data_IF_585636645076
#
_entry.id   IF_585636645076
#
_cell.length_a   1.000
_cell.length_b   1.000
_cell.length_c   1.000
_cell.angle_alpha   90.00
_cell.angle_beta   90.00
_cell.angle_gamma   90.00
#
_symmetry.space_group_name_H-M   'P 1'
#
loop_
_entity.id
_entity.type
_entity.pdbx_description
1 polymer ?
#
# COMPACT_ATOMS: atom_id res chain seq x y z
N UNK A 1 -23.67 -35.09 -7.04
CA UNK A 1 -24.04 -34.25 -6.27
C UNK A 1 -23.82 -34.16 -4.75
N UNK A 2 -22.48 -33.92 -4.21
CA UNK A 2 -22.03 -34.23 -2.78
C UNK A 2 -21.79 -32.93 -2.26
N UNK A 3 -22.29 -31.57 -1.50
CA UNK A 3 -22.43 -30.80 -1.50
C UNK A 3 -20.95 -31.11 -0.01
N UNK A 4 -19.60 -30.35 0.03
CA UNK A 4 -19.01 -30.49 1.12
C UNK A 4 -19.23 -29.16 2.05
N UNK A 5 -19.87 -29.55 3.14
CA UNK A 5 -19.92 -28.77 4.29
C UNK A 5 -18.58 -28.06 4.97
N UNK A 6 -17.96 -27.44 4.08
CA UNK A 6 -16.76 -26.86 5.01
C UNK A 6 -17.15 -26.13 6.26
N UNK A 7 -17.51 -26.91 7.43
CA UNK A 7 -17.14 -26.38 8.90
C UNK A 7 -16.72 -24.96 8.94
N UNK A 8 -17.33 -24.08 8.77
CA UNK A 8 -17.24 -22.68 9.30
C UNK A 8 -16.71 -23.03 11.10
N UNK A 9 -15.80 -23.46 11.40
CA UNK A 9 -15.38 -23.38 12.83
C UNK A 9 -15.48 -21.56 12.78
N UNK A 10 -16.07 -21.46 13.76
CA UNK A 10 -16.14 -19.86 14.06
C UNK A 10 -14.65 -19.89 15.43
N UNK A 11 -13.66 -19.57 15.04
CA UNK A 11 -12.08 -20.04 15.94
C UNK A 11 -12.56 -19.05 17.24
N UNK A 12 -13.47 -19.57 17.81
CA UNK A 12 -13.47 -18.42 19.27
C UNK A 12 -12.12 -18.62 20.12
N UNK A 13 -11.49 -17.10 20.29
CA UNK A 13 -10.42 -17.08 21.17
C UNK A 13 -10.13 -18.18 21.95
N UNK A 14 -9.08 -18.84 22.85
CA UNK A 14 -8.86 -19.81 23.43
C UNK A 14 -9.25 -19.42 24.71
N UNK A 15 -9.96 -19.45 25.81
CA UNK A 15 -10.16 -18.99 27.25
C UNK A 15 -8.86 -19.42 27.93
N UNK A 16 -8.44 -18.26 28.48
CA UNK A 16 -7.48 -18.20 29.10
C UNK A 16 -7.52 -18.46 30.60
N UNK A 17 -7.58 -19.79 31.32
CA UNK A 17 -7.44 -20.17 32.75
C UNK A 17 -6.19 -19.18 33.12
N UNK A 18 -7.15 -18.31 33.95
CA UNK A 18 -6.20 -17.26 35.30
C UNK A 18 -6.05 -16.25 34.47
N UNK A 19 -6.64 -14.92 35.22
CA UNK A 19 -6.89 -13.29 34.43
C UNK A 19 -7.50 -13.34 33.07
N UNK A 20 -8.40 -13.29 33.17
CA UNK A 20 -9.49 -12.31 32.76
C UNK A 20 -8.74 -11.02 31.52
N UNK A 21 -7.46 -11.26 30.34
CA UNK A 21 -7.53 -9.91 29.88
C UNK A 21 -8.16 -10.26 28.80
N UNK A 22 -9.45 -9.52 28.74
CA UNK A 22 -10.27 -9.85 27.53
C UNK A 22 -9.30 -8.98 26.49
N UNK A 23 -9.18 -9.53 25.13
CA UNK A 23 -8.61 -8.60 24.04
C UNK A 23 -9.76 -7.87 23.63
N UNK A 24 -9.07 -6.33 23.49
CA UNK A 24 -9.90 -5.14 22.93
C UNK A 24 -10.61 -5.40 21.76
N UNK A 25 -9.91 -6.37 20.80
CA UNK A 25 -10.40 -6.77 19.39
C UNK A 25 -11.27 -7.91 19.21
N UNK A 26 -12.06 -7.75 17.94
CA UNK A 26 -12.53 -9.11 17.66
C UNK A 26 -11.67 -9.34 16.68
N UNK A 27 -11.71 -10.81 16.91
CA UNK A 27 -10.95 -11.83 15.85
C UNK A 27 -11.19 -11.20 14.45
N UNK A 28 -12.32 -10.90 13.66
CA UNK A 28 -12.52 -10.46 12.45
C UNK A 28 -12.19 -9.65 11.98
N UNK A 29 -11.73 -8.39 13.26
CA UNK A 29 -11.08 -7.04 12.93
C UNK A 29 -9.87 -7.65 13.02
N UNK A 30 -9.24 -9.27 13.51
CA UNK A 30 -7.57 -8.72 13.13
C UNK A 30 -7.19 -9.51 12.22
N UNK A 31 -8.25 -10.59 11.53
CA UNK A 31 -7.66 -11.34 10.14
C UNK A 31 -7.26 -10.01 9.04
N UNK A 32 -6.42 -10.63 8.44
CA UNK A 32 -6.10 -9.82 7.14
C UNK A 32 -6.47 -9.93 6.07
N UNK A 33 -6.87 -11.17 6.12
CA UNK A 33 -7.92 -11.86 4.99
C UNK A 33 -9.49 -10.94 5.07
N UNK A 34 -9.81 -11.55 6.24
CA UNK A 34 -10.84 -10.92 6.26
C UNK A 34 -11.48 -9.39 6.07
N UNK A 35 -10.36 -8.80 6.55
CA UNK A 35 -10.29 -7.34 6.31
C UNK A 35 -10.34 -7.11 4.81
N UNK A 36 -9.43 -8.13 3.69
CA UNK A 36 -9.33 -7.35 2.29
C UNK A 36 -10.68 -8.05 1.95
N UNK A 37 -11.19 -9.59 2.56
CA UNK A 37 -12.72 -9.83 1.63
C UNK A 37 -13.88 -9.10 1.98
N UNK A 38 -13.61 -8.92 3.09
CA UNK A 38 -14.83 -7.20 3.10
C UNK A 38 -14.51 -6.26 2.21
N UNK A 39 -13.19 -6.14 1.64
CA UNK A 39 -13.20 -4.98 0.40
C UNK A 39 -14.04 -5.06 -0.99
N UNK A 40 -15.57 -4.00 -1.24
CA UNK A 40 -15.84 -4.81 -2.33
C UNK A 40 -15.76 -3.29 -2.77
N UNK A 41 -15.54 -1.79 -3.08
CA UNK A 41 -15.32 -1.19 -3.53
C UNK A 41 -13.40 -0.65 -3.49
N UNK A 42 -13.56 -0.09 -5.09
CA UNK A 42 -12.33 0.54 -5.75
C UNK A 42 -12.23 1.95 -5.16
N UNK A 43 -11.90 2.77 -3.93
CA UNK A 43 -11.58 2.06 -2.57
C UNK A 43 -12.76 1.63 -1.51
N UNK A 44 -12.75 0.63 -0.70
CA UNK A 44 -13.57 0.50 0.55
C UNK A 44 -12.40 1.27 1.71
N UNK A 45 -13.15 2.69 2.27
CA UNK A 45 -12.40 3.13 2.97
C UNK A 45 -12.97 2.48 4.80
N UNK A 46 -12.05 2.12 5.23
CA UNK A 46 -12.43 1.23 6.72
C UNK A 46 -11.58 1.91 7.68
N UNK A 47 -12.60 1.64 8.67
CA UNK A 47 -12.56 2.21 10.35
C UNK A 47 -12.19 0.94 10.71
N UNK A 48 -10.87 0.56 11.58
CA UNK A 48 -10.88 -0.72 12.36
C UNK A 48 -9.63 -0.42 13.61
N UNK A 49 -10.08 -0.71 14.59
CA UNK A 49 -9.68 -0.41 15.45
C UNK A 49 -8.28 -0.84 16.00
N UNK A 50 -8.10 -1.98 15.51
CA UNK A 50 -6.90 -3.19 15.46
C UNK A 50 -5.91 -2.75 14.47
N UNK A 51 -6.21 -2.25 13.38
CA UNK A 51 -5.43 -1.58 12.02
C UNK A 51 -4.63 -0.34 12.81
N UNK A 52 -5.48 0.60 13.39
CA UNK A 52 -5.14 1.80 13.93
C UNK A 52 -4.04 1.22 15.25
N UNK A 53 -4.09 0.58 15.78
CA UNK A 53 -3.75 -0.37 17.11
C UNK A 53 -1.87 -0.74 16.60
N UNK A 54 -2.07 -1.65 15.48
CA UNK A 54 -0.81 -1.69 15.29
C UNK A 54 -0.22 -1.06 14.23
N UNK A 55 -0.54 0.06 13.55
CA UNK A 55 0.29 1.60 13.10
C UNK A 55 0.72 1.65 13.80
N UNK A 56 -0.21 2.66 15.20
CA UNK A 56 0.52 3.28 16.28
C UNK A 56 1.68 2.60 17.07
N UNK A 57 1.22 1.05 17.23
CA UNK A 57 2.35 0.58 18.25
C UNK A 57 3.03 -0.05 17.48
N UNK A 58 3.54 -0.10 16.06
CA UNK A 58 4.67 -0.95 15.20
C UNK A 58 4.73 -2.63 15.29
N UNK A 59 3.24 -2.90 15.28
CA UNK A 59 3.11 -4.34 15.96
C UNK A 59 3.38 -4.82 14.58
N UNK A 60 3.95 -6.37 14.55
CA UNK A 60 4.16 -7.31 13.82
C UNK A 60 2.88 -8.53 13.84
N UNK A 61 2.76 -9.15 13.13
CA UNK A 61 1.88 -10.21 13.02
C UNK A 61 1.94 -11.47 14.16
N UNK A 62 3.77 -11.89 14.70
CA UNK A 62 3.51 -12.60 15.56
C UNK A 62 2.98 -11.92 16.68
N UNK A 63 3.23 -10.40 17.35
CA UNK A 63 3.09 -9.82 18.54
C UNK A 63 1.75 -9.78 18.73
N UNK A 64 0.56 -9.44 17.49
CA UNK A 64 -0.37 -9.46 17.32
C UNK A 64 -0.78 -10.96 18.07
N UNK A 65 -0.78 -11.77 17.21
CA UNK A 65 -0.60 -13.49 17.52
C UNK A 65 -1.02 -13.72 18.87
N UNK A 66 0.47 -13.17 19.39
CA UNK A 66 0.52 -13.31 21.33
C UNK A 66 -0.26 -12.48 22.01
N UNK A 67 -0.30 -11.21 21.06
CA UNK A 67 -1.42 -10.38 22.33
C UNK A 67 -2.45 -10.82 22.08
N UNK A 68 -3.18 -11.71 21.11
CA UNK A 68 -4.87 -12.22 21.35
C UNK A 68 -4.59 -13.94 21.48
N UNK A 69 -3.68 -14.08 22.49
CA UNK A 69 -3.43 -15.45 22.63
C UNK A 69 -3.21 -16.76 22.09
N UNK A 70 -3.10 -16.45 20.56
CA UNK A 70 -3.04 -17.64 19.77
C UNK A 70 -1.61 -18.00 19.43
N UNK A 71 -0.61 -17.89 20.24
CA UNK A 71 1.07 -18.16 20.41
C UNK A 71 0.87 -19.52 20.71
N UNK A 72 0.22 -20.02 21.43
CA UNK A 72 0.43 -21.45 21.88
C UNK A 72 -0.41 -22.13 20.44
N UNK A 73 -1.18 -21.96 19.47
CA UNK A 73 -1.87 -23.08 18.99
C UNK A 73 -0.37 -23.18 17.23
N UNK A 74 -1.12 -25.01 16.75
CA UNK A 74 0.01 -25.38 16.13
C UNK A 74 0.36 -23.94 15.29
N UNK A 75 1.54 -23.47 14.52
CA UNK A 75 1.71 -22.99 13.00
C UNK A 75 1.41 -23.37 12.41
N UNK A 76 0.41 -23.39 11.72
CA UNK A 76 -0.47 -24.28 10.46
C UNK A 76 -0.79 -23.19 9.49
N UNK A 77 -0.73 -23.85 7.70
CA UNK A 77 -1.04 -22.90 6.79
C UNK A 77 -2.82 -22.74 6.92
N UNK A 78 -3.31 -22.86 7.88
CA UNK A 78 -4.69 -22.66 7.91
C UNK A 78 -4.83 -21.77 9.18
N UNK A 79 -3.86 -21.16 9.72
CA UNK A 79 -3.68 -20.46 10.93
C UNK A 79 -4.45 -18.60 10.51
N UNK A 80 -4.54 -18.52 11.46
CA UNK A 80 -4.68 -16.72 11.57
C UNK A 80 -4.17 -16.11 10.90
N UNK A 81 -4.53 -15.39 9.69
CA UNK A 81 -3.31 -14.03 9.40
C UNK A 81 -3.71 -13.22 10.08
N UNK A 82 -2.61 -12.58 11.01
CA UNK A 82 -3.20 -11.14 11.55
C UNK A 82 -2.17 -9.94 10.56
N UNK A 83 -3.35 -9.16 10.62
CA UNK A 83 -2.98 -7.82 9.86
C UNK A 83 -1.86 -7.12 10.42
N UNK A 84 -1.02 -7.08 9.78
CA UNK A 84 0.17 -5.82 9.63
C UNK A 84 0.56 -4.66 9.00
N UNK A 85 1.56 -3.67 10.03
CA UNK A 85 1.41 -2.81 9.43
C UNK A 85 3.09 -2.62 9.40
N UNK A 86 4.51 -3.67 9.81
CA UNK A 86 5.35 -4.11 9.15
C UNK A 86 5.67 -4.64 8.60
N UNK A 87 5.83 -4.54 7.67
CA UNK A 87 6.20 -5.07 5.87
C UNK A 87 7.16 -4.52 5.62
N UNK A 88 7.90 -5.73 4.79
CA UNK A 88 8.94 -5.51 3.24
C UNK A 88 8.02 -5.11 2.20
N UNK A 89 9.04 -4.40 1.64
CA UNK A 89 8.66 -4.06 0.29
C UNK A 89 7.69 -2.68 -0.23
N UNK A 90 6.84 -2.20 1.18
CA UNK A 90 5.86 -1.43 1.23
C UNK A 90 6.68 -0.37 0.71
N UNK A 91 6.08 0.27 -0.15
CA UNK A 91 6.56 1.83 -0.68
C UNK A 91 6.06 2.61 0.09
N UNK A 92 6.53 3.78 0.36
CA UNK A 92 6.15 5.08 1.29
C UNK A 92 6.31 6.17 0.23
N UNK A 93 5.54 7.22 0.26
CA UNK A 93 5.97 7.74 -0.73
C UNK A 93 4.98 9.53 0.15
N UNK A 94 6.17 10.46 -0.13
CA UNK A 94 5.57 11.83 0.49
C UNK A 94 5.24 12.59 -0.96
N UNK A 95 3.41 13.15 -0.41
CA UNK A 95 3.19 14.51 -1.04
C UNK A 95 3.00 15.33 -0.56
N UNK A 96 2.96 16.58 -1.07
CA UNK A 96 2.71 17.87 -0.70
C UNK A 96 1.33 18.14 -0.54
N UNK A 97 1.34 19.02 0.39
CA UNK A 97 -0.07 20.01 0.52
C UNK A 97 0.23 20.96 -0.61
N UNK A 98 -1.06 21.17 -1.10
CA UNK A 98 -1.73 22.40 -2.06
C UNK A 98 -1.97 23.18 -1.34
N UNK A 99 -1.80 23.82 -0.31
CA UNK A 99 -2.24 25.49 0.09
C UNK A 99 -3.76 24.82 0.81
N UNK A 100 -4.31 24.25 0.60
CA UNK A 100 -5.78 23.90 0.87
C UNK A 100 -6.02 22.09 1.49
N UNK A 101 -5.08 21.24 0.84
CA UNK A 101 -4.97 19.84 1.64
C UNK A 101 -3.44 20.10 2.59
N UNK A 102 -3.32 18.85 3.45
CA UNK A 102 -2.57 18.54 4.35
C UNK A 102 -1.33 17.58 3.59
N UNK A 103 -0.28 17.97 4.12
CA UNK A 103 0.70 17.07 3.36
C UNK A 103 0.40 15.81 4.09
N UNK A 104 0.84 15.04 2.72
CA UNK A 104 0.25 13.55 3.07
C UNK A 104 1.64 12.60 3.17
N UNK A 105 1.67 11.33 3.89
CA UNK A 105 2.13 10.35 3.63
C UNK A 105 1.42 9.09 3.23
N UNK A 106 1.72 8.51 2.08
CA UNK A 106 0.96 7.03 1.90
C UNK A 106 1.79 6.06 1.51
N UNK A 107 1.63 4.35 2.31
CA UNK A 107 2.09 3.53 2.30
C UNK A 107 1.27 2.47 1.37
N UNK A 108 1.71 1.76 0.38
CA UNK A 108 1.31 1.02 -0.35
C UNK A 108 1.64 -0.63 0.24
N UNK A 109 0.59 -1.32 -0.20
CA UNK A 109 0.99 -2.97 -0.45
C UNK A 109 2.12 -2.90 1.16
N UNK A 110 2.64 -4.22 0.18
CA UNK A 110 3.77 -5.06 1.31
C UNK A 110 3.26 -6.11 1.49
N UNK A 111 4.61 -6.70 1.40
CA UNK A 111 4.41 -8.36 2.14
C UNK A 111 5.27 -8.99 3.52
N UNK A 112 4.39 -9.58 4.25
CA UNK A 112 5.11 -10.12 5.50
C UNK A 112 5.45 -11.37 5.74
N UNK A 113 6.65 -11.67 5.81
CA UNK A 113 7.05 -13.00 6.20
C UNK A 113 7.37 -13.81 4.59
N UNK A 114 8.01 -15.07 4.84
CA UNK A 114 8.06 -15.61 3.77
C UNK A 114 7.38 -16.98 3.46
N UNK A 115 7.02 -17.48 2.28
CA UNK A 115 6.07 -17.92 1.88
C UNK A 115 5.89 -19.49 2.73
N UNK A 116 6.58 -19.47 3.65
CA UNK A 116 6.51 -20.83 4.55
C UNK A 116 6.09 -20.33 5.74
N UNK A 117 6.04 -19.09 6.41
CA UNK A 117 5.30 -18.49 7.73
C UNK A 117 3.93 -19.14 7.33
N UNK A 118 3.10 -19.12 7.84
CA UNK A 118 1.74 -19.56 8.54
C UNK A 118 1.32 -17.90 8.21
N UNK A 119 2.33 -16.41 9.22
CA UNK A 119 1.28 -15.18 9.19
C UNK A 119 2.09 -14.72 7.24
N UNK A 120 2.74 -15.69 6.34
CA UNK A 120 2.56 -14.85 5.35
C UNK A 120 1.42 -14.43 4.63
N UNK A 121 1.96 -13.04 4.34
CA UNK A 121 0.54 -12.42 3.25
C UNK A 121 1.19 -11.11 2.75
N UNK A 122 1.08 -10.68 1.58
CA UNK A 122 1.19 -10.19 0.78
C UNK A 122 -0.20 -9.36 0.86
N UNK A 123 0.03 -7.59 1.05
CA UNK A 123 -1.24 -6.72 0.81
C UNK A 123 -1.07 -5.83 -0.28
N UNK A 124 -3.06 -5.47 -0.24
CA UNK A 124 -3.37 -4.67 -1.37
C UNK A 124 -3.90 -3.36 -0.88
N UNK A 125 -3.66 -2.75 -0.03
CA UNK A 125 -4.23 -1.77 1.10
C UNK A 125 -3.61 -0.24 0.97
N UNK A 126 -4.04 0.57 1.00
CA UNK A 126 -3.05 1.86 1.17
C UNK A 126 -3.71 2.33 2.41
N UNK A 127 -2.24 2.82 3.29
CA UNK A 127 -2.79 3.65 4.13
C UNK A 127 -2.00 5.06 4.30
N UNK A 128 -3.00 6.18 4.61
CA UNK A 128 -2.63 7.89 4.35
C UNK A 128 -2.28 8.26 5.99
N UNK A 129 -1.45 8.73 6.01
CA UNK A 129 -0.87 9.28 6.89
C UNK A 129 -1.35 11.42 6.91
N UNK A 130 -2.11 11.14 7.28
CA UNK A 130 -2.44 13.27 7.09
C UNK A 130 -1.37 14.11 8.48
N UNK A 131 -0.73 14.87 7.31
CA UNK A 131 0.45 15.58 8.63
C UNK A 131 -0.70 17.09 8.72
N UNK A 132 -1.01 17.56 9.60
CA UNK A 132 -1.46 18.77 9.39
C UNK A 132 -0.12 19.81 10.36
N UNK A 133 0.88 20.59 9.32
CA UNK A 133 1.90 21.57 10.45
C UNK A 133 1.01 22.77 10.54
N UNK A 134 0.41 22.47 11.87
CA UNK A 134 -0.25 23.94 12.52
C UNK A 134 1.18 23.92 13.40
N UNK A 135 0.89 25.25 12.87
CA UNK A 135 2.42 26.54 13.85
C UNK A 135 1.41 26.61 15.19
N UNK A 136 0.30 26.47 15.50
CA UNK A 136 -0.37 26.93 16.62
C UNK A 136 -0.90 25.60 17.03
N UNK A 137 -0.70 24.14 17.54
CA UNK A 137 -1.35 23.03 18.30
C UNK A 137 -0.33 23.10 18.92
N UNK A 138 -0.09 23.47 20.63
CA UNK A 138 -0.17 23.24 21.42
C UNK A 138 -1.34 22.71 21.80
N UNK A 139 -2.40 21.75 21.09
CA UNK A 139 -3.54 21.09 22.07
C UNK A 139 -3.16 19.74 21.91
N UNK A 140 -3.39 19.18 22.82
CA UNK A 140 -3.85 17.95 23.77
C UNK A 140 -4.01 17.14 22.21
N UNK A 141 -3.27 16.15 21.86
CA UNK A 141 -4.09 14.84 21.35
C UNK A 141 -4.74 14.90 21.54
N UNK A 142 -5.91 14.24 21.06
CA UNK A 142 -6.84 13.48 21.23
C UNK A 142 -6.31 12.49 21.69
N UNK A 143 -6.83 11.63 23.22
CA UNK A 143 -6.68 10.44 24.37
C UNK A 143 -6.49 9.29 23.73
N UNK A 144 -6.82 9.03 21.97
CA UNK A 144 -6.78 7.84 21.68
C UNK A 144 -5.66 7.66 20.36
N UNK A 145 -4.87 8.66 20.34
CA UNK A 145 -3.57 8.93 19.19
C UNK A 145 -2.25 8.66 20.53
N UNK A 146 -2.30 6.93 21.14
CA UNK A 146 -1.12 6.78 21.97
C UNK A 146 0.49 7.22 21.25
N UNK A 147 0.75 8.01 21.54
CA UNK A 147 2.34 8.82 21.16
C UNK A 147 2.98 7.35 20.57
N UNK A 148 3.29 7.45 19.29
CA UNK A 148 4.06 6.72 18.57
C UNK A 148 5.70 6.42 19.32
N UNK A 149 6.26 5.27 20.06
CA UNK A 149 7.81 5.76 20.33
C UNK A 149 8.46 6.59 18.96
N UNK A 150 9.13 7.90 19.74
CA UNK A 150 10.16 8.78 18.84
C UNK A 150 11.26 7.91 18.50
N UNK A 151 11.01 7.75 17.39
CA UNK A 151 11.96 7.80 16.46
C UNK A 151 12.77 9.18 16.13
N UNK A 152 14.05 9.76 16.37
CA UNK A 152 13.88 11.54 16.11
C UNK A 152 13.97 11.64 14.57
N UNK A 153 12.66 12.58 14.54
CA UNK A 153 12.90 13.22 13.07
C UNK A 153 11.76 12.36 12.23
N UNK A 154 10.63 11.89 13.21
CA UNK A 154 9.23 11.10 12.81
C UNK A 154 8.04 11.90 13.23
N UNK A 155 7.10 13.03 12.76
CA UNK A 155 6.63 13.98 12.82
C UNK A 155 4.99 12.59 12.60
N UNK A 156 4.15 13.23 13.78
CA UNK A 156 3.18 11.66 14.16
C UNK A 156 1.94 12.43 13.04
N UNK A 157 1.08 11.25 12.59
CA UNK A 157 -0.17 11.96 11.60
C UNK A 157 -0.96 12.04 12.87
N UNK A 158 -1.82 13.37 12.17
CA UNK A 158 -2.71 13.62 12.89
C UNK A 158 -4.38 12.61 12.71
N UNK A 159 -4.21 12.03 11.57
CA UNK A 159 -5.01 11.57 11.13
C UNK A 159 -5.01 10.46 10.30
N UNK A 160 -5.14 8.68 10.32
CA UNK A 160 -4.84 7.55 9.71
C UNK A 160 -5.71 7.34 8.91
N UNK A 161 -5.83 7.17 7.64
CA UNK A 161 -7.23 6.79 7.19
C UNK A 161 -6.75 5.39 6.63
N UNK A 162 -7.15 4.44 6.82
CA UNK A 162 -7.13 3.21 5.93
C UNK A 162 -8.03 2.79 4.51
N UNK A 163 -7.36 2.48 3.71
CA UNK A 163 -8.31 1.92 2.66
C UNK A 163 -7.74 0.55 1.90
N UNK A 164 -9.18 -0.39 1.64
CA UNK A 164 -8.87 -1.93 1.16
C UNK A 164 -9.17 -2.00 -0.43
N UNK A 165 -9.10 -2.77 -1.16
CA UNK A 165 -9.70 -3.08 -2.41
C UNK A 165 -10.05 -4.22 -2.71
N UNK A 166 -10.79 -4.59 -3.49
CA UNK A 166 -11.15 -5.82 -4.39
C UNK A 166 -9.93 -6.23 -5.10
N UNK A 167 -9.50 -7.64 -5.05
CA UNK A 167 -8.02 -8.38 -5.51
C UNK A 167 -8.13 -7.84 -6.94
N UNK A 168 -8.85 -8.12 -8.12
CA UNK A 168 -9.25 -8.10 -9.13
C UNK A 168 -9.16 -6.38 -9.29
N UNK A 169 -9.54 -5.34 -8.41
CA UNK A 169 -9.09 -4.26 -9.39
C UNK A 169 -7.42 -3.40 -8.43
N UNK A 170 -7.21 -3.65 -7.46
CA UNK A 170 -5.77 -3.91 -7.24
C UNK A 170 -4.79 -5.07 -6.15
N UNK A 171 -4.71 -5.57 -7.07
CA UNK A 171 -3.70 -6.97 -6.94
C UNK A 171 -2.69 -7.26 -6.05
N UNK A 172 -2.77 -7.65 -4.77
CA UNK A 172 -1.52 -7.93 -3.31
C UNK A 172 0.02 -8.14 -4.04
N UNK A 173 0.48 -7.09 -4.14
CA UNK A 173 2.05 -6.00 -4.32
C UNK A 173 2.68 -6.20 -3.64
N UNK A 174 4.30 -6.46 -3.29
CA UNK A 174 5.46 -5.88 -2.52
C UNK A 174 6.36 -5.49 -3.44
N UNK A 175 7.21 -5.08 -3.36
CA UNK A 175 8.50 -4.51 -3.86
C UNK A 175 8.67 -3.90 -4.77
N UNK A 176 6.85 -3.20 -5.16
CA UNK A 176 6.73 -2.02 -6.65
C UNK A 176 7.68 -1.02 -5.84
N UNK A 177 7.66 -0.31 -7.48
CA UNK A 177 7.60 1.35 -6.91
C UNK A 177 6.60 2.25 -7.16
N UNK A 178 6.58 3.15 -6.17
CA UNK A 178 5.10 4.16 -6.48
C UNK A 178 5.94 5.51 -6.13
N UNK A 179 5.24 6.15 -7.35
CA UNK A 179 6.12 7.75 -8.04
C UNK A 179 4.88 8.67 -7.80
N UNK A 180 5.40 9.77 -6.89
CA UNK A 180 4.34 11.07 -7.22
C UNK A 180 4.04 11.79 -8.32
N UNK A 181 2.98 12.00 -9.00
CA UNK A 181 3.01 12.79 -10.16
C UNK A 181 1.77 13.57 -10.17
N UNK A 182 2.09 14.95 -10.45
CA UNK A 182 0.97 15.94 -10.50
C UNK A 182 1.14 16.51 -11.88
N UNK A 183 -0.09 16.23 -12.70
CA UNK A 183 -0.39 16.54 -13.79
C UNK A 183 -0.45 17.98 -14.07
N UNK A 184 0.33 18.55 -14.85
CA UNK A 184 0.27 20.00 -15.31
C UNK A 184 -1.32 20.51 -15.42
N UNK A 185 -2.05 21.70 -14.65
CA UNK A 185 -2.73 21.96 -15.43
C UNK A 185 -3.05 22.17 -16.97
N UNK A 186 -4.11 21.67 -18.15
CA UNK A 186 -4.15 22.08 -18.98
C UNK A 186 -4.48 23.48 -19.47
N UNK A 187 -3.29 23.68 -20.29
CA UNK A 187 -3.43 25.47 -20.63
C UNK A 187 -4.55 25.57 -21.95
N UNK A 188 -5.88 26.22 -21.05
CA UNK A 188 -6.75 26.33 -21.50
C UNK A 188 -6.20 26.96 -22.92
N UNK A 189 -6.35 26.68 -24.10
CA UNK A 189 -6.75 27.19 -25.16
C UNK A 189 -7.09 28.53 -25.08
N UNK A 190 -6.47 29.71 -25.22
CA UNK A 190 -7.22 30.63 -25.12
C UNK A 190 -8.32 31.19 -26.25
N UNK A 191 -8.87 30.56 -26.24
CA UNK A 191 -10.25 31.33 -27.42
C UNK A 191 -10.67 32.82 -26.50
N UNK A 192 -10.22 33.74 -27.59
CA UNK A 192 -9.55 35.13 -27.13
C UNK A 192 -11.47 35.45 -27.34
N UNK A 193 -12.33 34.87 -27.62
CA UNK A 193 -13.54 35.32 -27.89
C UNK A 193 -15.26 34.76 -26.70
N UNK A 194 -14.15 34.04 -25.39
CA UNK A 194 -15.10 33.84 -24.58
C UNK A 194 -14.78 34.95 -23.33
N UNK A 195 -15.67 35.90 -22.73
CA UNK A 195 -15.49 36.64 -21.77
C UNK A 195 -15.80 35.91 -20.21
N UNK A 196 -16.02 34.90 -20.25
CA UNK A 196 -16.12 34.28 -18.97
C UNK A 196 -15.20 33.04 -18.43
N UNK A 197 -14.48 33.41 -17.63
CA UNK A 197 -13.49 32.83 -16.70
C UNK A 197 -14.14 31.33 -16.10
N UNK A 198 -14.33 30.50 -17.32
CA UNK A 198 -14.45 29.12 -16.72
C UNK A 198 -13.18 28.33 -15.48
N UNK A 199 -13.84 28.17 -14.67
CA UNK A 199 -13.14 27.45 -13.18
C UNK A 199 -11.89 26.42 -13.89
N UNK A 200 -10.55 27.04 -13.30
CA UNK A 200 -9.61 26.06 -13.94
C UNK A 200 -10.28 24.62 -13.08
N UNK A 201 -9.91 23.25 -14.05
CA UNK A 201 -10.09 22.27 -13.30
C UNK A 201 -8.73 22.35 -12.70
N UNK A 202 -8.90 21.38 -11.19
CA UNK A 202 -8.01 20.79 -10.52
C UNK A 202 -7.05 20.11 -10.66
N UNK A 203 -5.59 20.17 -10.61
CA UNK A 203 -4.58 19.60 -11.43
C UNK A 203 -5.02 18.07 -10.59
N UNK A 204 -4.65 17.23 -11.62
CA UNK A 204 -4.54 15.58 -11.30
C UNK A 204 -3.31 15.46 -10.40
N UNK A 205 -3.64 14.36 -9.77
CA UNK A 205 -2.69 13.95 -8.58
C UNK A 205 -2.63 12.61 -8.24
N UNK A 206 -1.56 11.55 -8.73
CA UNK A 206 -1.53 10.96 -9.16
C UNK A 206 -0.15 9.87 -8.14
N UNK A 207 -0.55 8.69 -7.87
CA UNK A 207 0.37 7.92 -7.56
C UNK A 207 0.52 6.91 -8.92
N UNK A 208 2.24 6.79 -9.61
CA UNK A 208 1.94 5.55 -10.32
C UNK A 208 2.51 4.16 -9.23
N UNK A 209 2.36 3.35 -9.69
CA UNK A 209 2.40 2.14 -8.69
C UNK A 209 3.11 0.69 -10.02
N UNK A 210 4.47 0.58 -10.12
CA UNK A 210 5.10 0.09 -11.01
C UNK A 210 5.74 -1.37 -10.52
N UNK A 211 5.27 -2.30 -11.53
CA UNK A 211 5.87 -3.62 -10.56
C UNK A 211 5.42 -4.46 -9.65
N UNK A 212 6.12 -4.54 -9.13
CA UNK A 212 6.16 -5.86 -7.99
C UNK A 212 6.15 -7.43 -8.15
N UNK A 213 6.30 -7.97 -6.67
CA UNK A 213 5.98 -9.59 -6.93
C UNK A 213 4.99 -10.02 -7.51
N UNK A 214 4.21 -9.79 -5.92
CA UNK A 214 2.85 -10.39 -5.72
C UNK A 214 2.57 -11.92 -5.86
N UNK A 215 1.49 -12.89 -5.30
CA UNK A 215 1.81 -14.28 -5.27
C UNK A 215 2.45 -14.96 -6.42
N UNK A 216 2.42 -15.95 -6.22
CA UNK A 216 3.18 -17.04 -7.21
C UNK A 216 2.65 -17.28 -8.56
N UNK A 217 1.12 -16.98 -7.89
CA UNK A 217 -0.05 -16.91 -9.73
C UNK A 217 -0.59 -15.76 -10.00
N UNK A 218 0.12 -14.77 -9.14
CA UNK A 218 -0.23 -13.26 -9.57
C UNK A 218 -0.20 -12.87 -10.98
N UNK A 219 -0.59 -11.85 -11.54
CA UNK A 219 -0.70 -11.14 -12.82
C UNK A 219 0.98 -10.80 -12.63
N UNK A 220 1.63 -9.91 -11.85
CA UNK A 220 2.86 -9.74 -11.64
C UNK A 220 3.98 -10.59 -12.24
N UNK A 221 3.72 -12.08 -12.01
CA UNK A 221 4.96 -12.87 -12.23
C UNK A 221 4.73 -12.93 -14.03
N UNK A 222 3.54 -11.88 -14.86
CA UNK A 222 3.45 -11.97 -16.31
C UNK A 222 3.45 -11.48 -16.48
N UNK A 223 4.13 -9.84 -16.58
CA UNK A 223 4.10 -8.56 -16.68
C UNK A 223 4.36 -7.69 -16.00
N UNK A 224 5.22 -6.57 -16.45
CA UNK A 224 5.02 -5.07 -15.22
C UNK A 224 3.47 -4.79 -15.30
N UNK A 225 3.04 -4.99 -14.66
CA UNK A 225 1.54 -4.45 -13.99
C UNK A 225 1.84 -2.91 -13.96
N UNK A 226 1.56 -1.83 -14.25
CA UNK A 226 1.57 -0.85 -14.15
C UNK A 226 -0.13 0.17 -13.50
N UNK A 227 -0.18 0.40 -12.28
CA UNK A 227 -1.32 0.93 -12.27
C UNK A 227 -1.16 2.35 -11.70
N UNK A 228 -2.43 3.34 -11.17
CA UNK A 228 -2.28 4.80 -10.48
C UNK A 228 -3.25 4.99 -9.56
N UNK A 229 -2.63 5.66 -8.82
CA UNK A 229 -3.65 5.71 -7.13
C UNK A 229 -4.08 7.32 -7.88
N UNK A 230 -5.52 7.78 -7.46
CA UNK A 230 -5.79 9.10 -7.64
C UNK A 230 -5.89 9.90 -6.12
N UNK A 231 -5.21 10.79 -6.28
CA UNK A 231 -5.37 11.23 -4.43
C UNK A 231 -6.29 12.25 -4.20
N UNK A 232 -7.51 12.13 -5.01
CA UNK A 232 -8.29 12.95 -4.34
C UNK A 232 -9.47 11.97 -4.12
N UNK A 233 -9.61 10.79 -4.48
CA UNK A 233 -11.04 9.85 -4.51
C UNK A 233 -10.13 8.32 -4.56
N UNK A 234 -9.12 8.41 -3.89
CA UNK A 234 -8.03 7.33 -3.85
C UNK A 234 -8.47 5.64 -4.57
N UNK A 235 -9.05 5.83 -5.49
CA UNK A 235 -9.57 5.24 -7.28
C UNK A 235 -8.28 4.46 -7.57
N UNK A 236 -8.13 2.79 -7.93
CA UNK A 236 -6.60 2.43 -8.35
C UNK A 236 -7.19 2.21 -9.84
N UNK A 237 -6.28 2.62 -10.91
CA UNK A 237 -6.99 2.31 -12.09
C UNK A 237 -5.56 1.35 -12.86
N UNK A 238 -5.80 0.55 -13.16
CA UNK A 238 -4.83 -0.13 -14.34
C UNK A 238 -4.78 0.60 -15.38
N UNK A 239 -3.70 1.16 -15.86
CA UNK A 239 -2.85 1.25 -17.03
C UNK A 239 -2.48 0.56 -17.70
N UNK A 240 -2.54 0.42 -18.88
CA UNK A 240 -2.10 -0.15 -20.34
C UNK A 240 -1.01 0.54 -20.94
N UNK A 241 -0.10 0.54 -20.56
CA UNK A 241 1.34 1.50 -21.36
C UNK A 241 1.47 0.89 -22.72
N UNK A 242 1.85 1.49 -23.75
CA UNK A 242 2.16 1.08 -25.00
C UNK A 242 3.85 1.07 -24.60
N UNK A 243 4.72 0.62 -26.22
CA UNK A 243 6.41 0.77 -26.35
C UNK A 243 6.63 -0.51 -25.60
N UNK A 244 8.17 0.23 -25.54
CA UNK A 244 9.02 -0.95 -24.98
C UNK A 244 9.26 -0.97 -23.65
N UNK A 245 8.00 -2.04 -23.08
CA UNK A 245 7.55 -2.45 -21.80
C UNK A 245 8.31 -3.54 -20.95
N UNK A 246 9.11 -3.01 -19.85
CA UNK A 246 9.95 -3.42 -19.21
C UNK A 246 9.35 -5.26 -19.19
N UNK A 247 10.31 -6.24 -19.17
CA UNK A 247 10.13 -7.45 -18.63
C UNK A 247 9.82 -7.63 -16.98
N UNK A 248 8.86 -8.22 -16.20
CA UNK A 248 8.69 -8.71 -15.30
C UNK A 248 9.95 -8.26 -14.58
N UNK A 249 9.90 -7.79 -13.46
CA UNK A 249 11.10 -7.98 -12.38
C UNK A 249 10.50 -8.23 -10.98
N UNK A 250 11.41 -9.22 -10.76
CA UNK A 250 11.30 -10.10 -9.30
C UNK A 250 12.58 -9.92 -8.57
N UNK A 251 12.59 -8.47 -7.97
CA UNK A 251 13.87 -8.32 -6.87
C UNK A 251 13.96 -9.83 -6.00
N UNK A 252 14.81 -10.53 -6.39
CA UNK A 252 15.35 -11.92 -5.51
C UNK A 252 15.73 -11.48 -4.29
N UNK A 253 16.48 -10.50 -3.35
CA UNK A 253 16.95 -9.72 -2.42
C UNK A 253 16.84 -8.64 -2.40
N UNK A 254 16.42 -7.92 -1.42
CA UNK A 254 16.03 -6.69 -1.11
C UNK A 254 16.95 -5.61 -1.43
N UNK A 255 18.33 -5.64 -1.23
CA UNK A 255 19.85 -5.03 -2.36
C UNK A 255 19.12 -5.13 -3.39
N UNK A 256 18.17 -5.52 -4.06
CA UNK A 256 18.09 -5.31 -5.81
C UNK A 256 16.93 -4.79 -5.86
N UNK A 257 16.02 -3.96 -4.97
CA UNK A 257 14.87 -3.61 -5.40
C UNK A 257 14.73 -2.52 -6.40
N UNK A 258 13.50 -2.65 -7.22
CA UNK A 258 13.21 -1.67 -8.12
C UNK A 258 13.68 -0.46 -7.43
N UNK A 259 14.27 0.77 -8.14
CA UNK A 259 14.00 2.58 -8.31
C UNK A 259 13.34 3.00 -8.90
N UNK A 260 12.53 4.01 -8.76
CA UNK A 260 11.71 4.70 -9.73
C UNK A 260 11.76 6.29 -9.26
N UNK A 261 11.96 7.24 -10.27
CA UNK A 261 12.40 8.64 -10.03
C UNK A 261 11.18 9.47 -11.13
N UNK A 262 10.68 10.74 -11.00
CA UNK A 262 9.44 11.55 -11.49
C UNK A 262 11.56 12.51 -12.57
N UNK A 263 11.62 12.24 -13.81
CA UNK A 263 12.48 12.63 -14.32
C UNK A 263 11.89 13.86 -15.21
N UNK A 264 12.05 14.91 -15.56
CA UNK A 264 11.51 16.00 -16.49
C UNK A 264 10.47 16.23 -16.43
N UNK A 265 9.70 15.89 -15.51
CA UNK A 265 8.47 16.45 -14.55
C UNK A 265 7.17 15.49 -15.69
N UNK A 266 7.43 14.59 -16.28
CA UNK A 266 6.76 13.69 -17.27
C UNK A 266 7.07 12.70 -17.33
N UNK A 267 8.54 11.81 -17.21
CA UNK A 267 8.72 10.89 -17.54
C UNK A 267 9.50 9.72 -16.42
N UNK A 268 8.36 8.63 -15.38
CA UNK A 268 9.27 8.10 -14.75
C UNK A 268 9.80 6.78 -15.37
N UNK A 269 11.39 7.20 -14.63
CA UNK A 269 12.63 5.92 -14.81
C UNK A 269 12.20 5.09 -13.78
N UNK A 270 11.97 3.94 -14.19
CA UNK A 270 12.16 2.87 -13.29
C UNK A 270 13.73 2.64 -13.71
N UNK A 271 14.69 1.87 -12.64
CA UNK A 271 15.83 1.03 -13.12
C UNK A 271 15.97 -0.23 -11.96
N UNK A 272 16.29 -1.14 -12.30
CA UNK A 272 16.82 -2.41 -11.62
C UNK A 272 18.22 -3.06 -11.65
N UNK A 273 18.58 -4.03 -10.97
CA UNK A 273 20.06 -4.85 -11.34
C UNK A 273 19.46 -5.95 -11.25
N UNK A 274 19.67 -6.78 -12.28
CA UNK A 274 19.45 -8.68 -12.21
C UNK A 274 21.27 -9.43 -12.10
N UNK A 275 21.34 -10.18 -11.20
CA UNK A 275 22.66 -10.67 -11.21
C UNK A 275 22.56 -12.28 -11.47
N UNK A 276 23.29 -12.13 -12.15
CA UNK A 276 23.51 -14.18 -13.00
C UNK A 276 24.88 -14.63 -12.45
N UNK A 277 24.84 -16.02 -11.92
CA UNK A 277 26.21 -16.25 -12.05
C UNK A 277 27.11 -16.59 -13.22
N UNK A 278 26.00 -16.64 -14.57
CA UNK A 278 27.24 -16.89 -15.61
C UNK A 278 27.27 -15.33 -16.17
N UNK A 279 26.42 -14.42 -15.89
CA UNK A 279 26.59 -12.86 -16.40
C UNK A 279 27.04 -12.09 -16.20
N UNK A 280 26.93 -11.71 -14.99
CA UNK A 280 27.30 -10.73 -13.94
C UNK A 280 26.23 -10.03 -13.58
N UNK A 281 26.46 -8.53 -12.68
CA UNK A 281 25.14 -7.92 -13.10
C UNK A 281 25.01 -7.10 -14.27
N UNK A 282 23.56 -7.03 -14.35
CA UNK A 282 23.32 -5.69 -15.53
C UNK A 282 22.31 -5.21 -15.29
N UNK A 283 22.09 -3.69 -15.27
CA UNK A 283 21.27 -3.02 -15.15
C UNK A 283 20.40 -2.94 -15.99
N UNK A 284 19.49 -2.12 -15.69
CA UNK A 284 17.94 -2.13 -16.39
C UNK A 284 17.60 -0.86 -16.76
N UNK A 285 17.01 0.14 -17.15
CA UNK A 285 16.35 1.03 -17.01
C UNK A 285 15.51 1.24 -18.43
N UNK A 286 14.46 2.35 -17.82
CA UNK A 286 13.35 2.34 -18.51
C UNK A 286 12.11 3.27 -18.26
N UNK A 287 11.59 4.21 -19.25
CA UNK A 287 11.40 5.56 -18.92
C UNK A 287 9.77 5.51 -19.45
N UNK A 288 8.74 5.59 -18.68
CA UNK A 288 7.54 5.68 -18.73
C UNK A 288 7.16 7.31 -19.03
N UNK A 289 6.99 7.12 -20.52
CA UNK A 289 6.41 8.85 -20.70
C UNK A 289 4.85 8.91 -20.09
N UNK A 290 4.67 10.24 -19.62
CA UNK A 290 3.17 9.76 -18.67
C UNK A 290 2.39 10.26 -19.66
N UNK A 291 2.34 11.47 -20.39
CA UNK A 291 1.25 11.96 -21.34
C UNK A 291 1.05 11.07 -22.12
N UNK A 292 1.73 10.22 -22.76
CA UNK A 292 1.36 9.16 -23.76
C UNK A 292 1.08 8.13 -23.51
N UNK A 293 1.52 7.84 -22.05
CA UNK A 293 1.76 6.17 -21.04
C UNK A 293 2.63 5.30 -22.17
N UNK A 294 3.46 6.03 -22.75
CA UNK A 294 4.64 5.33 -23.79
C UNK A 294 5.75 4.69 -22.60
N UNK A 295 5.95 3.41 -22.59
CA UNK A 295 7.23 2.70 -22.37
C UNK A 295 8.65 3.23 -23.30
N UNK A 296 9.82 3.49 -22.88
CA UNK A 296 10.97 3.81 -23.62
C UNK A 296 11.99 2.96 -23.22
N UNK A 297 12.87 1.79 -23.73
CA UNK A 297 14.00 1.59 -22.97
C UNK A 297 15.52 2.47 -22.94
N UNK A 298 15.91 2.85 -22.15
CA UNK A 298 17.14 3.77 -21.65
C UNK A 298 18.38 3.34 -21.83
#
# INVERSE_FOLDING_TARGET
MATSDSDERTLVAPKRRGRNKQTPFLLQDTNAEAIRDNCHDNPTQISNPFITHMIVKGGDAYHARKMMGFDKLPFTKSCIRFWTFNRWGQTKTTVPGNGISSDRVIFIGGGYEDWYDPDFMIYNDVVVFHIHTDAASEKEYPSNIIAIPQRPGHEQPNEISFYGYPADEFLPTDCHTATYYKEPAAKQEEDETTTGSAPMSPAKEWIYIIGGMGYPDSGHRKETVTQRLNLHSYRIERVHPTGDVPPPYVPLLPEFSAQAKLENNDTIEVSWVTENRKDGKKQHRYGLYLPELRWKKL
#
